data_IF_523352155986
#
_entry.id   IF_523352155986
#
_cell.length_a   1.000
_cell.length_b   1.000
_cell.length_c   1.000
_cell.angle_alpha   90.00
_cell.angle_beta   90.00
_cell.angle_gamma   90.00
#
_symmetry.space_group_name_H-M   'P 1'
#
loop_
_entity.id
_entity.type
_entity.pdbx_description
1 polymer ?
#
# COMPACT_ATOMS: atom_id res chain seq x y z
N UNK A 1 16.43 -16.67 32.33
CA UNK A 1 15.38 -15.41 31.78
C UNK A 1 15.76 -14.99 30.60
N UNK A 2 17.21 -14.37 30.45
CA UNK A 2 17.24 -13.63 29.14
C UNK A 2 17.03 -14.51 28.05
N UNK A 3 16.73 -15.90 28.46
CA UNK A 3 16.72 -16.25 26.42
C UNK A 3 15.22 -16.36 26.40
N UNK A 4 14.51 -16.12 27.29
CA UNK A 4 12.84 -15.85 27.20
C UNK A 4 12.47 -14.41 26.40
N UNK A 5 13.49 -13.43 27.29
CA UNK A 5 13.05 -11.81 26.83
C UNK A 5 13.95 -11.60 25.14
N UNK A 6 14.88 -12.94 25.02
CA UNK A 6 15.93 -12.62 23.68
C UNK A 6 14.95 -13.28 22.57
N UNK A 7 13.72 -14.48 22.91
CA UNK A 7 12.85 -15.29 22.27
C UNK A 7 12.05 -13.87 21.39
N UNK A 8 11.61 -13.57 22.68
CA UNK A 8 10.36 -12.47 22.31
C UNK A 8 10.64 -11.48 21.83
N UNK A 9 11.84 -10.72 21.86
CA UNK A 9 12.69 -9.52 20.99
C UNK A 9 12.91 -10.60 18.96
N UNK A 10 13.24 -11.94 19.09
CA UNK A 10 13.73 -12.06 18.11
C UNK A 10 12.39 -12.17 17.21
N UNK A 11 11.33 -13.06 17.82
CA UNK A 11 9.99 -13.13 17.53
C UNK A 11 9.77 -11.88 16.73
N UNK A 12 9.21 -10.74 17.48
CA UNK A 12 8.89 -9.47 16.98
C UNK A 12 9.74 -8.95 15.61
N UNK A 13 11.15 -9.07 15.56
CA UNK A 13 11.82 -8.94 14.19
C UNK A 13 11.51 -9.58 13.43
N UNK A 14 11.74 -11.23 13.87
CA UNK A 14 11.73 -12.43 12.65
C UNK A 14 9.96 -12.06 12.44
N UNK A 15 9.33 -11.63 13.09
CA UNK A 15 7.74 -11.78 12.96
C UNK A 15 7.13 -12.65 12.88
N UNK A 16 6.07 -12.93 13.23
CA UNK A 16 5.13 -14.29 13.29
C UNK A 16 4.37 -14.14 12.05
N UNK A 17 3.93 -15.55 11.08
CA UNK A 17 3.60 -15.23 9.96
C UNK A 17 2.24 -14.67 9.78
N UNK A 18 1.54 -15.30 10.85
CA UNK A 18 -0.13 -14.75 11.10
C UNK A 18 -0.22 -13.04 11.55
N UNK A 19 0.89 -12.61 11.85
CA UNK A 19 1.01 -11.28 12.35
C UNK A 19 0.92 -10.58 10.59
N UNK A 20 2.00 -11.35 10.42
CA UNK A 20 2.28 -10.39 8.94
C UNK A 20 0.90 -10.29 8.14
N UNK A 21 0.60 -11.74 7.86
CA UNK A 21 -0.84 -11.69 7.31
C UNK A 21 -1.70 -11.00 7.27
N UNK A 22 -2.15 -10.72 8.63
CA UNK A 22 -3.18 -9.52 9.46
C UNK A 22 -2.73 -8.43 8.76
N UNK A 23 -1.20 -7.85 8.91
CA UNK A 23 -1.18 -6.55 8.23
C UNK A 23 -1.49 -6.27 7.12
N UNK A 24 -0.82 -7.62 5.90
CA UNK A 24 -1.08 -7.62 4.46
C UNK A 24 -2.38 -6.93 4.47
N UNK A 25 -3.29 -8.26 4.93
CA UNK A 25 -5.34 -7.99 4.95
C UNK A 25 -5.42 -6.23 4.96
N UNK A 26 -4.37 -6.12 6.44
CA UNK A 26 -5.23 -4.75 6.22
C UNK A 26 -5.13 -3.35 5.76
N UNK A 27 -3.32 -4.06 4.53
CA UNK A 27 -3.13 -2.77 4.02
C UNK A 27 -3.65 -3.17 2.55
N UNK A 28 -3.70 -4.32 2.36
CA UNK A 28 -4.88 -4.48 1.07
C UNK A 28 -6.37 -3.80 0.85
N UNK A 29 -6.64 -3.48 2.78
CA UNK A 29 -7.88 -3.01 2.80
C UNK A 29 -8.24 -1.30 2.75
N UNK A 30 -7.08 -1.17 2.91
CA UNK A 30 -6.71 0.63 3.21
C UNK A 30 -6.49 1.14 1.48
N UNK A 31 -5.62 0.20 1.08
CA UNK A 31 -5.46 0.22 -0.63
C UNK A 31 -6.20 -0.02 -1.53
N UNK A 32 -7.30 -0.90 -0.93
CA UNK A 32 -8.57 -0.98 -2.01
C UNK A 32 -9.95 0.00 -1.71
N UNK A 33 -9.98 0.58 -0.30
CA UNK A 33 -10.63 1.85 0.02
C UNK A 33 -10.28 2.95 -0.98
N UNK A 34 -8.55 3.45 -0.72
CA UNK A 34 -8.33 4.25 -1.55
C UNK A 34 -8.35 4.38 -2.82
N UNK A 35 -8.39 2.96 -3.49
CA UNK A 35 -9.03 2.77 -4.90
C UNK A 35 -10.62 3.30 -5.19
N UNK A 36 -11.10 2.29 -4.61
CA UNK A 36 -12.45 2.55 -4.45
C UNK A 36 -12.80 3.97 -4.54
N UNK A 37 -12.79 4.92 -3.57
CA UNK A 37 -13.02 6.35 -3.88
C UNK A 37 -12.60 7.03 -4.59
N UNK A 38 -11.16 6.76 -5.48
CA UNK A 38 -10.74 7.21 -6.68
C UNK A 38 -11.83 7.18 -7.71
N UNK A 39 -12.01 5.94 -7.63
CA UNK A 39 -13.12 5.38 -8.59
C UNK A 39 -13.96 6.19 -8.64
N UNK A 40 -14.72 5.89 -7.32
CA UNK A 40 -16.07 6.92 -7.16
C UNK A 40 -16.39 8.24 -7.58
N UNK A 41 -15.10 9.12 -6.82
CA UNK A 41 -15.07 10.25 -7.45
C UNK A 41 -15.03 10.38 -9.21
N UNK A 42 -13.93 9.42 -9.66
CA UNK A 42 -14.12 9.26 -11.25
C UNK A 42 -15.44 9.33 -11.87
N UNK A 43 -16.36 8.72 -11.13
CA UNK A 43 -17.22 8.25 -11.71
C UNK A 43 -18.30 9.10 -11.82
N UNK A 44 -18.44 10.53 -10.93
CA UNK A 44 -19.28 10.81 -10.54
C UNK A 44 -19.70 11.78 -11.44
N UNK A 45 -21.28 11.69 -11.64
CA UNK A 45 -21.85 12.54 -13.01
C UNK A 45 -21.74 14.08 -12.99
N UNK A 46 -22.23 15.02 -13.95
CA UNK A 46 -22.05 16.21 -13.78
C UNK A 46 -22.50 16.73 -12.76
N UNK A 47 -21.95 17.95 -12.28
CA UNK A 47 -22.37 18.76 -11.31
C UNK A 47 -22.89 19.98 -12.20
N UNK A 48 -23.40 20.98 -11.27
CA UNK A 48 -24.32 22.25 -11.79
C UNK A 48 -22.98 23.03 -12.53
N UNK A 49 -21.83 23.16 -12.05
CA UNK A 49 -21.08 23.63 -12.16
C UNK A 49 -20.02 22.79 -13.03
N UNK A 50 -19.73 22.03 -14.20
CA UNK A 50 -19.16 21.17 -14.39
C UNK A 50 -17.43 21.19 -14.86
N UNK A 51 -17.26 22.91 -14.98
CA UNK A 51 -15.78 23.18 -14.55
C UNK A 51 -15.08 22.92 -13.47
N UNK A 52 -15.70 23.44 -12.11
CA UNK A 52 -15.51 23.70 -10.62
C UNK A 52 -15.57 21.72 -10.15
N UNK A 53 -16.42 21.36 -10.32
CA UNK A 53 -16.62 19.59 -10.48
C UNK A 53 -15.44 19.21 -10.48
N UNK A 54 -15.11 19.75 -12.09
CA UNK A 54 -13.61 18.88 -12.51
C UNK A 54 -12.20 19.18 -11.69
N UNK A 55 -12.12 20.52 -11.39
CA UNK A 55 -11.12 21.08 -10.36
C UNK A 55 -11.10 20.44 -8.95
N UNK A 56 -12.49 20.06 -8.65
CA UNK A 56 -12.09 19.71 -7.09
C UNK A 56 -12.15 17.83 -7.27
N UNK A 57 -12.44 17.14 -8.00
CA UNK A 57 -12.65 15.72 -8.93
C UNK A 57 -10.84 15.85 -8.81
N UNK A 58 -10.09 16.73 -9.26
CA UNK A 58 -8.60 16.87 -9.68
C UNK A 58 -8.19 16.62 -8.02
N UNK A 59 -8.33 17.67 -7.47
CA UNK A 59 -7.73 18.25 -5.85
C UNK A 59 -7.93 16.70 -5.10
N UNK A 60 -9.23 15.95 -5.52
CA UNK A 60 -9.10 14.73 -4.42
C UNK A 60 -8.83 13.54 -4.75
N UNK A 61 -8.68 13.69 -6.08
CA UNK A 61 -7.80 12.56 -6.35
C UNK A 61 -6.35 12.53 -7.00
N UNK A 62 -5.85 13.72 -6.44
CA UNK A 62 -4.39 14.29 -6.04
C UNK A 62 -4.15 14.15 -4.83
N UNK A 63 -5.43 13.97 -3.34
CA UNK A 63 -4.95 13.95 -2.29
C UNK A 63 -5.13 12.48 -2.57
N UNK A 64 -5.81 11.33 -2.94
CA UNK A 64 -5.83 9.96 -2.54
C UNK A 64 -4.54 9.73 -3.35
N UNK A 65 -3.96 10.41 -4.61
CA UNK A 65 -2.87 9.32 -5.25
C UNK A 65 -1.48 9.44 -4.00
N UNK A 66 -1.53 10.78 -3.42
CA UNK A 66 -0.85 10.78 -1.85
C UNK A 66 -0.59 10.43 -0.90
N UNK A 67 -2.12 9.79 -0.57
CA UNK A 67 -2.42 8.28 0.14
C UNK A 67 -1.77 7.28 0.11
N UNK A 68 -1.98 6.99 -1.47
CA UNK A 68 -1.48 5.58 -1.90
C UNK A 68 0.42 5.22 -1.74
N UNK A 69 0.86 6.60 -2.46
CA UNK A 69 1.98 6.91 -2.48
C UNK A 69 2.63 6.76 -1.03
N UNK A 70 2.37 7.60 0.19
CA UNK A 70 2.98 7.84 1.50
C UNK A 70 2.65 6.23 1.87
N UNK A 71 1.76 5.65 1.74
CA UNK A 71 1.36 4.24 2.25
C UNK A 71 2.58 3.07 1.57
N UNK A 72 2.67 3.16 0.33
CA UNK A 72 3.50 2.21 -0.42
C UNK A 72 5.14 2.81 0.31
N UNK A 73 5.76 4.21 0.50
CA UNK A 73 6.24 4.61 0.71
C UNK A 73 7.06 4.25 1.88
N UNK A 74 6.15 3.93 2.98
CA UNK A 74 6.54 3.76 4.60
C UNK A 74 7.14 2.54 4.51
N UNK A 75 8.55 2.93 5.27
CA UNK A 75 9.39 1.77 5.35
C UNK A 75 9.14 0.70 6.22
N UNK A 76 8.21 0.68 7.23
CA UNK A 76 7.25 -0.74 7.91
C UNK A 76 6.19 -1.48 6.89
N UNK A 77 5.76 -0.93 5.44
CA UNK A 77 5.48 -1.48 4.37
C UNK A 77 6.24 -2.25 3.90
N UNK A 78 7.73 -1.41 3.54
CA UNK A 78 8.47 -2.48 3.06
C UNK A 78 9.02 -3.54 3.49
N UNK A 79 9.66 -3.84 4.91
CA UNK A 79 9.83 -4.71 6.25
C UNK A 79 8.45 -5.47 5.72
N UNK A 80 7.63 -5.28 6.23
CA UNK A 80 6.05 -6.25 6.07
C UNK A 80 6.39 -6.98 4.72
N UNK A 81 6.05 -6.46 3.34
CA UNK A 81 6.61 -7.07 2.44
C UNK A 81 7.71 -7.81 2.09
N UNK A 82 8.65 -7.66 2.52
CA UNK A 82 10.12 -8.34 2.58
C UNK A 82 9.74 -9.64 3.26
N UNK A 83 9.39 -9.39 4.66
CA UNK A 83 9.37 -10.54 5.11
C UNK A 83 8.83 -11.30 4.63
N UNK A 84 6.86 -10.69 4.50
CA UNK A 84 6.42 -12.16 3.82
C UNK A 84 6.68 -12.48 2.78
N UNK A 85 7.67 -11.95 1.76
CA UNK A 85 8.84 -12.46 0.48
C UNK A 85 9.46 -13.99 0.68
N UNK A 86 10.08 -13.40 2.27
CA UNK A 86 10.95 -14.47 2.32
C UNK A 86 10.55 -15.44 3.14
N UNK A 87 9.00 -15.97 3.38
CA UNK A 87 8.13 -16.50 4.28
C UNK A 87 7.12 -16.67 3.21
N UNK A 88 7.34 -17.05 1.91
CA UNK A 88 6.66 -16.59 1.19
C UNK A 88 5.78 -18.79 0.76
N UNK A 89 6.55 -19.48 1.55
CA UNK A 89 6.50 -20.60 0.87
C UNK A 89 5.38 -20.97 2.12
N UNK A 90 4.89 -20.42 3.36
CA UNK A 90 3.80 -20.14 3.98
C UNK A 90 2.70 -19.93 4.24
N UNK A 91 2.72 -19.04 3.02
CA UNK A 91 1.31 -18.11 2.19
C UNK A 91 0.95 -19.10 1.20
N UNK A 92 -0.45 -18.56 1.17
CA UNK A 92 -1.27 -19.52 0.42
C UNK A 92 -1.31 -18.82 -0.94
N UNK A 93 -1.96 -19.17 -2.24
CA UNK A 93 -1.28 -18.88 -3.37
C UNK A 93 -2.00 -17.13 -3.61
N UNK A 94 -3.13 -17.12 -2.70
CA UNK A 94 -3.71 -15.68 -2.90
C UNK A 94 -2.93 -14.41 -2.30
N UNK A 95 -2.41 -14.95 -1.46
CA UNK A 95 -1.36 -14.07 -0.49
C UNK A 95 -0.36 -13.86 -1.16
N UNK A 96 0.10 -14.66 -1.85
CA UNK A 96 1.56 -14.97 -2.38
C UNK A 96 1.79 -14.50 -3.59
N UNK A 97 0.21 -14.34 -4.33
CA UNK A 97 0.23 -13.15 -5.67
C UNK A 97 0.52 -12.07 -5.05
N UNK A 98 -0.61 -11.32 -3.78
CA UNK A 98 -0.69 -9.77 -3.52
C UNK A 98 0.70 -9.70 -3.57
N UNK A 99 1.86 -10.16 -2.62
CA UNK A 99 2.66 -10.02 -2.01
C UNK A 99 3.66 -9.42 -3.49
N UNK A 100 3.57 -10.27 -4.15
CA UNK A 100 4.31 -10.18 -5.62
C UNK A 100 3.98 -8.81 -6.00
N UNK A 101 2.87 -8.47 -6.18
CA UNK A 101 2.42 -7.35 -6.81
C UNK A 101 2.38 -6.07 -6.28
N UNK A 102 2.54 -6.22 -4.81
CA UNK A 102 2.80 -5.12 -3.74
C UNK A 102 3.96 -4.64 -4.03
N UNK A 103 4.93 -5.75 -4.04
CA UNK A 103 6.42 -5.33 -3.86
C UNK A 103 6.89 -4.93 -5.45
N UNK A 104 6.59 -5.32 -6.22
CA UNK A 104 6.34 -4.85 -8.30
C UNK A 104 6.06 -3.32 -7.27
N UNK A 105 4.81 -2.70 -7.40
CA UNK A 105 3.85 -1.38 -7.29
C UNK A 105 4.74 -0.67 -6.60
N UNK A 106 5.79 -0.95 -5.43
CA UNK A 106 6.14 -0.37 -4.23
C UNK A 106 7.58 0.38 -4.83
N UNK A 107 8.33 -1.13 -5.37
CA UNK A 107 9.68 -0.85 -5.93
C UNK A 107 9.19 -0.25 -7.53
N UNK A 108 8.16 0.52 -7.90
CA UNK A 108 7.39 1.62 -9.13
C UNK A 108 7.76 2.98 -8.73
N UNK A 109 7.42 2.83 -7.37
CA UNK A 109 6.94 3.84 -6.35
C UNK A 109 8.20 4.56 -6.26
N UNK A 110 8.80 3.80 -5.42
CA UNK A 110 9.92 3.95 -4.42
C UNK A 110 11.28 4.64 -5.37
N UNK A 111 11.37 3.49 -6.07
CA UNK A 111 12.82 3.72 -7.21
C UNK A 111 12.46 5.04 -8.06
N UNK A 112 11.49 5.04 -8.38
CA UNK A 112 11.11 6.13 -9.58
C UNK A 112 11.09 7.85 -8.90
N UNK A 113 12.29 8.70 -9.47
CA UNK A 113 12.24 10.07 -8.93
C UNK A 113 10.88 10.60 -8.80
N UNK A 114 10.66 11.54 -8.05
CA UNK A 114 9.00 12.51 -7.56
C UNK A 114 8.83 12.65 -8.61
N UNK A 115 10.04 13.67 -9.24
CA UNK A 115 9.60 14.27 -10.73
C UNK A 115 8.91 13.88 -11.59
N UNK A 116 9.31 12.45 -12.05
CA UNK A 116 8.81 11.70 -12.69
C UNK A 116 7.45 11.13 -12.30
N UNK A 117 7.31 10.49 -10.95
CA UNK A 117 6.13 10.00 -10.31
C UNK A 117 5.14 11.81 -10.47
N UNK A 118 5.55 12.97 -10.94
CA UNK A 118 4.32 13.67 -11.04
C UNK A 118 3.95 13.62 -12.09
N UNK A 119 4.91 13.44 -13.09
CA UNK A 119 4.46 13.36 -14.87
C UNK A 119 3.65 11.73 -15.30
N UNK A 120 4.00 10.98 -14.32
CA UNK A 120 3.11 9.88 -13.87
C UNK A 120 1.31 9.84 -14.02
N UNK A 121 1.10 10.40 -12.99
CA UNK A 121 0.36 11.08 -12.06
C UNK A 121 -0.83 11.99 -12.97
N UNK A 122 -0.56 12.99 -13.62
CA UNK A 122 -0.79 13.75 -14.98
C UNK A 122 -1.28 12.51 -16.36
#
# INVERSE_FOLDING_TARGET
>A
MDSAHNTVELNAALSNPRDDIAKLDELEKKLFALNYAANEIGSFGPCIDPKKAAEERGEALAILGEQVQETFCDPAVGALLDRLHENRALLDETHRAQVKILRRDRSQLVDVPVELQSNFVR
#
